data_IF_371764911732
#
_entry.id   IF_371764911732
#
_cell.length_a   1.000
_cell.length_b   1.000
_cell.length_c   1.000
_cell.angle_alpha   90.00
_cell.angle_beta   90.00
_cell.angle_gamma   90.00
#
_symmetry.space_group_name_H-M   'P 1'
#
loop_
_entity.id
_entity.type
_entity.pdbx_description
1 polymer ?
#
# COMPACT_ATOMS: atom_id res chain seq x y z
N UNK A 1 5.64 12.11 -8.27
CA UNK A 1 5.51 10.82 -8.14
C UNK A 1 6.35 10.25 -7.19
N UNK A 2 5.62 9.22 -6.19
CA UNK A 2 6.11 8.22 -5.10
C UNK A 2 6.09 6.87 -5.12
N UNK A 3 7.34 6.35 -5.43
CA UNK A 3 7.91 5.07 -5.66
C UNK A 3 8.03 4.08 -4.25
N UNK A 4 7.15 3.08 -3.97
CA UNK A 4 7.38 2.11 -2.58
C UNK A 4 7.66 0.63 -3.08
N UNK A 5 8.85 0.27 -2.66
CA UNK A 5 8.66 -1.53 -2.44
C UNK A 5 8.34 -2.27 -1.25
N UNK A 6 7.53 -2.92 -1.46
CA UNK A 6 7.45 -3.70 -0.29
C UNK A 6 7.66 -5.18 -0.33
N UNK A 7 8.33 -5.66 0.54
CA UNK A 7 8.72 -6.72 1.38
C UNK A 7 7.79 -7.87 2.18
N UNK A 8 6.92 -8.34 1.89
CA UNK A 8 5.89 -9.01 2.35
C UNK A 8 6.62 -10.06 3.12
N UNK A 9 7.46 -10.25 3.99
CA UNK A 9 8.35 -11.50 4.75
C UNK A 9 8.13 -12.44 4.28
N UNK A 10 7.40 -13.98 4.82
CA UNK A 10 7.81 -15.04 4.70
C UNK A 10 6.99 -15.24 3.76
N UNK A 11 5.80 -14.57 3.21
CA UNK A 11 4.85 -15.03 2.29
C UNK A 11 5.84 -15.11 0.89
N UNK A 12 6.69 -14.20 0.67
CA UNK A 12 8.13 -14.30 -0.22
C UNK A 12 7.62 -12.81 -1.37
N UNK A 13 6.39 -12.35 -1.55
CA UNK A 13 6.14 -11.55 -2.33
C UNK A 13 6.76 -9.76 -2.16
N UNK A 14 7.12 -9.61 -3.22
CA UNK A 14 7.57 -8.43 -3.41
C UNK A 14 6.21 -7.26 -3.98
N UNK A 15 6.12 -6.26 -3.48
CA UNK A 15 5.11 -5.39 -4.39
C UNK A 15 6.04 -3.89 -4.78
N UNK A 16 5.65 -3.27 -5.79
CA UNK A 16 6.45 -1.55 -6.02
C UNK A 16 5.17 -1.23 -6.41
N UNK A 17 4.79 -0.42 -4.91
CA UNK A 17 3.49 1.01 -5.33
C UNK A 17 4.46 2.00 -6.07
N UNK A 18 3.67 2.49 -7.27
CA UNK A 18 3.98 3.79 -7.67
C UNK A 18 2.64 4.55 -7.71
N UNK A 19 2.81 5.87 -6.73
CA UNK A 19 1.35 6.65 -7.13
C UNK A 19 1.98 8.23 -7.56
N UNK A 20 0.71 8.30 -8.40
CA UNK A 20 1.28 10.06 -8.41
C UNK A 20 -0.21 10.74 -8.41
N UNK A 21 -0.03 12.15 -7.88
CA UNK A 21 -0.77 13.26 -7.89
C UNK A 21 -1.38 13.43 -9.12
N UNK A 22 -2.71 13.49 -9.43
CA UNK A 22 -3.18 13.32 -10.71
C UNK A 22 -4.17 14.94 -10.64
N UNK A 23 -4.55 15.13 -10.15
CA UNK A 23 -5.11 16.71 -9.63
C UNK A 23 -5.35 16.80 -8.06
N UNK A 24 -6.23 18.38 -7.37
CA UNK A 24 -6.04 18.57 -6.45
C UNK A 24 -6.68 17.58 -5.46
N UNK A 25 -7.23 16.69 -5.55
CA UNK A 25 -8.15 15.88 -4.96
C UNK A 25 -7.60 14.52 -4.71
N UNK A 26 -7.09 13.90 -5.94
CA UNK A 26 -6.75 12.33 -6.11
C UNK A 26 -5.80 12.30 -6.60
N UNK A 27 -5.05 10.80 -6.50
CA UNK A 27 -4.26 10.32 -7.02
C UNK A 27 -3.89 8.95 -7.54
N UNK A 28 -3.22 8.59 -8.87
CA UNK A 28 -3.51 7.69 -9.60
C UNK A 28 -2.27 6.80 -8.89
N UNK A 29 -3.31 5.19 -8.87
CA UNK A 29 -1.92 4.22 -8.14
C UNK A 29 -1.82 2.84 -9.15
N UNK A 30 -0.38 2.61 -8.98
CA UNK A 30 -0.18 1.59 -10.29
C UNK A 30 0.90 0.53 -8.95
N UNK A 31 -0.16 -0.54 -9.08
CA UNK A 31 0.88 -1.54 -8.34
C UNK A 31 1.61 -3.07 -9.58
N UNK A 32 2.30 -3.23 -9.12
CA UNK A 32 3.44 -4.18 -9.76
C UNK A 32 4.02 -5.48 -9.04
N UNK A 33 3.45 -6.66 -8.75
CA UNK A 33 3.67 -7.95 -7.96
C UNK A 33 3.21 -9.02 -8.33
N UNK A 34 3.96 -9.96 -7.56
CA UNK A 34 3.66 -11.54 -8.71
C UNK A 34 2.41 -12.06 -7.29
N UNK A 35 1.86 -11.26 -6.51
CA UNK A 35 1.19 -11.53 -5.62
C UNK A 35 -0.46 -11.28 -6.01
N UNK A 36 -0.98 -12.87 -6.68
CA UNK A 36 -2.18 -12.67 -6.87
C UNK A 36 -3.26 -11.68 -6.45
N UNK A 37 -3.95 -11.36 -4.94
CA UNK A 37 -4.23 -10.66 -4.18
C UNK A 37 -4.15 -9.72 -4.46
N UNK A 38 -2.70 -9.03 -4.30
CA UNK A 38 -2.42 -7.53 -4.21
C UNK A 38 -2.75 -7.13 -5.65
N UNK A 39 -2.36 -8.21 -6.83
CA UNK A 39 -2.62 -7.66 -8.15
C UNK A 39 -3.67 -7.61 -8.39
N UNK A 40 -5.28 -8.40 -8.20
CA UNK A 40 -6.35 -8.25 -8.01
C UNK A 40 -7.02 -6.69 -7.84
N UNK A 41 -6.46 -6.30 -6.19
CA UNK A 41 -6.58 -5.16 -5.44
C UNK A 41 -6.27 -3.76 -6.38
N UNK A 42 -4.93 -4.35 -6.84
CA UNK A 42 -4.06 -2.92 -7.64
C UNK A 42 -5.24 -2.54 -9.03
N UNK A 43 -5.47 -3.74 -9.70
CA UNK A 43 -6.55 -3.29 -10.63
C UNK A 43 -8.39 -2.68 -10.28
N UNK A 44 -8.20 -2.88 -9.16
CA UNK A 44 -9.65 -2.73 -8.47
C UNK A 44 -9.20 -1.33 -7.67
N UNK A 45 -8.27 -0.67 -7.80
CA UNK A 45 -7.99 0.32 -7.09
C UNK A 45 -7.28 1.75 -7.69
N UNK A 46 -7.61 1.70 -8.71
CA UNK A 46 -6.90 2.73 -9.38
C UNK A 46 -6.89 4.35 -9.61
N UNK A 47 -7.25 4.70 -8.53
CA UNK A 47 -7.40 6.17 -8.10
C UNK A 47 -7.86 6.34 -6.63
N UNK A 48 -7.05 6.78 -5.80
CA UNK A 48 -7.57 7.37 -4.31
C UNK A 48 -7.68 8.80 -4.17
N UNK A 49 -9.13 9.17 -3.66
CA UNK A 49 -9.20 10.56 -3.31
C UNK A 49 -8.45 10.97 -2.40
N UNK A 50 -7.92 11.94 -1.81
CA UNK A 50 -7.52 12.66 -0.78
C UNK A 50 -8.07 12.57 0.64
N UNK A 51 -9.38 12.60 0.48
CA UNK A 51 -10.14 12.11 1.46
C UNK A 51 -10.63 10.96 1.83
N UNK A 52 -10.19 10.10 1.22
CA UNK A 52 -10.16 8.86 1.66
C UNK A 52 -8.86 8.64 2.46
N UNK A 53 -8.02 9.41 2.52
CA UNK A 53 -6.49 9.03 3.56
C UNK A 53 -6.45 9.47 4.67
N UNK A 54 -7.97 10.58 4.99
CA UNK A 54 -7.90 10.66 6.60
C UNK A 54 -9.06 9.47 6.86
N UNK A 55 -10.12 9.15 6.24
CA UNK A 55 -10.61 8.11 6.74
C UNK A 55 -10.15 6.87 7.75
N UNK A 56 -11.23 6.28 9.10
CA UNK A 56 -11.00 5.93 9.63
C UNK A 56 -10.49 3.85 8.89
N UNK A 57 -9.37 3.82 9.66
CA UNK A 57 -9.33 2.83 8.91
C UNK A 57 -9.61 1.41 8.67
N UNK A 58 -10.88 0.89 8.89
CA UNK A 58 -11.88 0.03 8.11
C UNK A 58 -12.70 0.55 7.20
N UNK A 59 -12.93 1.99 7.08
CA UNK A 59 -13.69 2.95 6.38
C UNK A 59 -13.02 3.24 4.72
N UNK A 60 -11.64 3.10 5.07
CA UNK A 60 -10.81 3.54 3.36
C UNK A 60 -10.96 2.71 2.52
N UNK A 61 -10.98 3.01 1.22
CA UNK A 61 -11.31 2.30 0.08
C UNK A 61 -10.31 1.17 -0.05
N UNK A 62 -9.03 1.09 0.35
CA UNK A 62 -7.85 0.98 0.24
C UNK A 62 -7.85 -0.39 1.07
N UNK A 63 -8.22 -0.05 2.53
CA UNK A 63 -8.32 -1.55 3.81
C UNK A 63 -9.92 -2.23 3.02
N UNK A 64 -10.68 -1.30 2.45
CA UNK A 64 -12.03 -2.10 1.79
C UNK A 64 -11.88 -3.24 0.71
N UNK A 65 -11.19 -2.44 -0.01
CA UNK A 65 -10.73 -3.74 -1.50
C UNK A 65 -9.60 -4.66 -0.77
N UNK A 66 -8.72 -4.96 0.01
CA UNK A 66 -8.01 -5.15 0.73
C UNK A 66 -8.64 -6.88 1.23
N UNK A 67 -9.69 -6.24 2.30
CA UNK A 67 -10.76 -7.26 2.56
C UNK A 67 -11.18 -8.21 1.57
N UNK A 68 -12.20 -7.44 0.61
CA UNK A 68 -13.08 -7.85 -0.99
C UNK A 68 -12.07 -8.41 -1.70
N UNK A 69 -10.40 -8.44 -2.31
CA UNK A 69 -9.34 -9.37 -2.47
C UNK A 69 -9.07 -10.13 -1.39
N UNK A 70 -9.05 -10.43 -0.28
CA UNK A 70 -9.05 -11.80 0.91
C UNK A 70 -7.63 -11.51 0.85
N UNK A 71 -6.59 -10.21 1.04
CA UNK A 71 -5.27 -9.85 1.50
C UNK A 71 -5.33 -10.39 3.64
N UNK A 72 -4.38 -10.73 3.42
CA UNK A 72 -3.74 -11.49 4.66
C UNK A 72 -4.31 -10.09 5.87
N UNK A 73 -4.88 -10.26 6.92
CA UNK A 73 -5.56 -8.80 8.04
C UNK A 73 -3.83 -7.80 7.90
N UNK A 74 -2.45 -8.47 8.12
CA UNK A 74 -1.51 -7.89 8.40
C UNK A 74 -0.40 -7.87 6.99
N UNK A 75 -1.02 -8.04 6.15
CA UNK A 75 -0.55 -7.39 4.85
C UNK A 75 0.25 -6.35 4.91
N UNK A 76 1.57 -6.09 4.48
CA UNK A 76 1.95 -4.86 4.58
C UNK A 76 1.46 -3.86 3.36
N UNK A 77 0.81 -4.12 2.43
CA UNK A 77 0.58 -3.60 0.97
C UNK A 77 -0.63 -2.47 1.34
N UNK A 78 -1.63 -2.76 1.91
CA UNK A 78 -2.43 -1.59 1.90
C UNK A 78 -2.21 -0.38 3.19
N UNK A 79 -1.01 -0.56 3.97
CA UNK A 79 -0.66 0.18 4.82
C UNK A 79 0.40 1.35 3.68
N UNK A 80 1.10 0.67 2.61
CA UNK A 80 1.99 1.42 2.18
C UNK A 80 1.81 2.06 1.00
N UNK A 81 0.55 1.58 0.35
CA UNK A 81 0.03 2.17 -0.58
C UNK A 81 -0.56 3.37 0.00
N UNK A 82 -1.26 3.27 0.76
CA UNK A 82 -1.30 5.03 1.58
C UNK A 82 -0.55 5.57 2.23
N UNK A 83 0.66 5.13 2.63
CA UNK A 83 1.86 6.09 2.58
C UNK A 83 2.27 6.50 1.43
N UNK A 84 2.58 5.69 0.33
CA UNK A 84 2.86 6.44 -0.89
C UNK A 84 1.95 7.85 -1.23
N UNK A 85 0.64 7.50 -0.97
CA UNK A 85 -0.81 8.13 -1.46
C UNK A 85 -0.05 9.67 -0.38
N UNK A 86 -0.04 9.56 1.05
CA UNK A 86 0.03 10.54 1.81
C UNK A 86 1.59 11.78 1.26
N UNK A 87 2.66 10.79 0.92
CA UNK A 87 3.93 11.62 0.53
C UNK A 87 4.03 12.06 -0.95
N UNK A 88 2.55 11.61 -1.45
CA UNK A 88 2.71 12.19 -3.39
C UNK A 88 1.78 12.92 -3.32
N UNK A 89 0.73 13.04 -2.67
CA UNK A 89 -0.16 14.07 -2.50
C UNK A 89 0.34 15.61 -1.15
N UNK A 90 1.70 15.11 -0.92
CA UNK A 90 2.23 16.22 -0.17
C UNK A 90 1.60 16.59 1.57
N UNK A 91 0.94 15.74 1.67
CA UNK A 91 0.59 15.66 3.11
C UNK A 91 1.42 15.15 4.42
N UNK A 92 2.45 14.48 4.04
CA UNK A 92 3.43 13.99 4.96
C UNK A 92 5.01 13.88 3.69
N UNK A 93 5.86 14.02 4.80
CA UNK A 93 7.30 13.83 4.43
C UNK A 93 7.28 12.78 4.30
N UNK A 94 8.25 12.11 2.79
CA UNK A 94 8.80 10.35 2.65
C UNK A 94 9.94 10.27 3.75
N UNK A 95 9.72 9.22 4.23
CA UNK A 95 10.39 8.59 5.27
C UNK A 95 10.29 7.26 5.34
N UNK A 96 11.52 6.16 5.49
CA UNK A 96 11.25 4.86 4.84
C UNK A 96 10.39 4.41 6.67
N UNK A 97 9.44 3.33 6.11
CA UNK A 97 8.51 2.50 7.44
C UNK A 97 9.30 1.31 7.24
N UNK A 98 10.00 0.82 7.95
CA UNK A 98 10.66 -0.73 8.23
C UNK A 98 9.82 -1.34 9.37
N UNK A 99 9.94 -2.57 9.34
CA UNK A 99 8.88 -3.73 10.23
C UNK A 99 10.34 -4.65 10.02
N UNK A 100 10.89 -5.16 11.16
CA UNK A 100 11.72 -5.52 11.31
C UNK A 100 11.72 -6.58 12.98
N UNK A 101 12.20 -7.55 12.45
CA UNK A 101 12.23 -8.45 14.38
C UNK A 101 13.34 -8.04 14.59
N UNK A 102 13.22 -7.37 15.70
CA UNK A 102 14.57 -6.82 16.46
C UNK A 102 15.41 -8.06 17.17
N UNK A 103 14.76 -9.24 17.19
CA UNK A 103 16.04 -10.52 17.49
C UNK A 103 15.00 -11.64 17.48
N UNK A 104 15.23 -12.15 16.15
CA UNK A 104 14.50 -14.02 16.10
C UNK A 104 15.80 -14.34 14.83
N UNK A 105 16.18 -15.42 14.93
CA UNK A 105 17.03 -15.92 14.00
C UNK A 105 15.81 -16.95 13.08
N UNK A 106 16.89 -17.02 12.10
CA UNK A 106 16.73 -17.08 10.44
C UNK A 106 16.27 -18.65 10.66
N UNK A 107 14.91 -19.06 9.93
CA UNK A 107 14.55 -20.15 9.20
C UNK A 107 15.99 -20.76 8.72
N UNK A 108 16.64 -21.91 9.22
CA UNK A 108 17.67 -22.52 8.69
C UNK A 108 17.42 -22.95 7.19
#
# INVERSE_FOLDING_TARGET
>A
MTSLIVKSGICGFIAKIDVEKVDKKKCKVKINTDCPMVAEMGNALPEIEMGDIFKKHADTVVYKLAGDCHLHTACPVPMAILKAAEAACELALPCDVVVMFDSMHTLK
#
